data_IF_436970575259
#
_entry.id   IF_436970575259
#
_cell.length_a   1.000
_cell.length_b   1.000
_cell.length_c   1.000
_cell.angle_alpha   90.00
_cell.angle_beta   90.00
_cell.angle_gamma   90.00
#
_symmetry.space_group_name_H-M   'P 1'
#
loop_
_entity.id
_entity.type
_entity.pdbx_description
1 polymer ?
#
# COMPACT_ATOMS: atom_id res chain seq x y z
N UNK A 1 -21.23 24.17 12.83
CA UNK A 1 -20.36 23.74 11.50
C UNK A 1 -19.97 22.45 11.97
N UNK A 2 -20.62 21.31 11.82
CA UNK A 2 -20.40 20.11 12.18
C UNK A 2 -19.07 19.29 11.82
N UNK A 3 -18.63 18.60 12.52
CA UNK A 3 -17.43 18.15 12.70
C UNK A 3 -17.73 16.17 12.27
N UNK A 4 -18.27 15.95 11.66
CA UNK A 4 -18.38 14.20 11.08
C UNK A 4 -18.86 14.13 9.53
N UNK A 5 -17.56 13.55 8.69
CA UNK A 5 -17.67 11.99 8.86
C UNK A 5 -16.56 11.63 8.66
N UNK A 6 -15.95 10.61 10.05
CA UNK A 6 -15.19 9.97 10.10
C UNK A 6 -15.79 8.72 9.67
N UNK A 7 -15.48 8.85 8.08
CA UNK A 7 -16.13 7.22 7.24
C UNK A 7 -15.37 6.48 7.57
N UNK A 8 -15.53 5.27 8.52
CA UNK A 8 -14.58 4.12 9.37
C UNK A 8 -14.32 3.11 7.67
N UNK A 9 -13.90 3.51 7.03
CA UNK A 9 -14.11 2.23 5.45
C UNK A 9 -13.09 2.20 4.79
N UNK A 10 -11.60 2.36 5.09
CA UNK A 10 -10.58 1.81 4.15
C UNK A 10 -9.31 0.94 5.12
N UNK A 11 -9.49 0.58 6.18
CA UNK A 11 -8.70 -0.13 6.82
C UNK A 11 -8.56 -1.63 6.58
N UNK A 12 -9.27 -1.90 5.86
CA UNK A 12 -9.42 -3.38 5.93
C UNK A 12 -8.54 -4.15 4.43
N UNK A 13 -8.01 -2.89 3.50
CA UNK A 13 -6.90 -3.42 2.65
C UNK A 13 -5.73 -3.15 3.28
N UNK A 14 -5.55 -2.49 4.16
CA UNK A 14 -4.25 -2.07 4.98
C UNK A 14 -3.87 -3.01 5.55
N UNK A 15 -5.04 -3.91 6.41
CA UNK A 15 -4.72 -5.13 6.84
C UNK A 15 -4.07 -6.74 6.08
N UNK A 16 -4.87 -6.08 4.90
CA UNK A 16 -4.88 -7.51 4.30
C UNK A 16 -3.27 -7.43 3.61
N UNK A 17 -2.81 -6.44 3.19
CA UNK A 17 -1.39 -5.97 2.89
C UNK A 17 -0.33 -6.54 3.65
N UNK A 18 -0.58 -5.94 5.30
CA UNK A 18 0.00 -6.06 6.06
C UNK A 18 0.40 -7.61 6.94
N UNK A 19 -0.76 -8.15 6.48
CA UNK A 19 -0.99 -9.36 6.41
C UNK A 19 -0.10 -10.34 5.56
N UNK A 20 -0.33 -10.08 4.29
CA UNK A 20 0.79 -10.66 3.39
C UNK A 20 1.93 -10.85 3.51
N UNK A 21 2.89 -8.95 4.00
CA UNK A 21 3.97 -8.71 4.34
C UNK A 21 4.29 -10.12 5.69
N UNK A 22 3.86 -9.84 6.43
CA UNK A 22 3.95 -10.75 7.52
C UNK A 22 4.21 -12.01 7.23
N UNK A 23 3.12 -12.72 6.29
CA UNK A 23 3.24 -14.35 5.69
C UNK A 23 4.74 -14.14 5.11
N UNK A 24 4.95 -13.24 4.55
CA UNK A 24 5.65 -13.34 3.53
C UNK A 24 7.51 -13.88 3.83
N UNK A 25 7.66 -12.57 5.27
CA UNK A 25 8.54 -12.61 6.38
C UNK A 25 8.60 -13.94 7.25
N UNK A 26 7.76 -14.20 7.76
CA UNK A 26 7.29 -15.72 8.40
C UNK A 26 7.97 -16.58 7.47
N UNK A 27 6.80 -17.06 6.27
CA UNK A 27 7.55 -18.17 5.68
C UNK A 27 8.85 -18.34 4.52
N UNK A 28 9.57 -17.04 4.78
CA UNK A 28 10.85 -16.53 4.28
C UNK A 28 12.22 -17.30 5.43
N UNK A 29 11.85 -16.94 6.82
CA UNK A 29 12.49 -17.24 7.78
C UNK A 29 12.07 -18.61 8.26
N UNK A 30 10.81 -19.45 8.08
CA UNK A 30 10.63 -20.85 8.40
C UNK A 30 11.42 -21.45 6.95
N UNK A 31 11.86 -21.21 5.95
CA UNK A 31 12.34 -21.89 4.73
C UNK A 31 13.84 -22.08 5.32
N UNK A 32 14.22 -21.13 5.92
CA UNK A 32 15.81 -20.86 6.44
C UNK A 32 16.10 -21.86 7.29
N UNK A 33 14.85 -21.78 8.41
CA UNK A 33 15.01 -22.88 9.58
C UNK A 33 15.26 -24.17 9.18
N UNK A 34 13.85 -24.82 7.79
CA UNK A 34 13.74 -25.79 7.60
C UNK A 34 14.41 -26.56 6.46
N UNK A 35 15.54 -26.13 5.89
CA UNK A 35 16.37 -26.25 4.81
C UNK A 35 16.88 -28.06 4.73
N UNK A 36 16.94 -28.05 5.74
CA UNK A 36 17.07 -30.21 5.83
C UNK A 36 15.91 -30.87 6.01
N UNK A 37 15.11 -30.72 5.92
CA UNK A 37 13.59 -31.95 5.78
C UNK A 37 12.91 -32.16 4.68
N UNK A 38 12.78 -33.22 3.90
CA UNK A 38 12.18 -33.29 2.26
C UNK A 38 11.15 -32.24 1.97
N UNK A 39 10.14 -31.40 2.94
CA UNK A 39 9.19 -30.60 3.26
C UNK A 39 9.58 -29.31 2.16
N UNK A 40 10.64 -29.52 1.88
CA UNK A 40 11.32 -28.11 0.91
C UNK A 40 10.28 -27.37 0.14
N UNK A 41 9.71 -28.67 -0.87
CA UNK A 41 8.90 -28.20 -2.19
C UNK A 41 7.67 -27.74 -1.70
N UNK A 42 7.08 -27.91 -0.59
CA UNK A 42 5.87 -27.41 0.07
C UNK A 42 5.97 -25.80 0.61
N UNK A 43 7.21 -25.98 1.51
CA UNK A 43 7.16 -24.19 1.65
C UNK A 43 7.58 -23.34 0.87
N UNK A 44 8.10 -23.88 -0.68
CA UNK A 44 8.41 -23.14 -1.98
C UNK A 44 7.57 -22.91 -2.37
N UNK A 45 6.49 -23.86 -2.64
CA UNK A 45 5.26 -23.49 -3.47
C UNK A 45 4.42 -22.84 -2.70
N UNK A 46 4.18 -22.49 -1.02
CA UNK A 46 3.67 -21.67 -0.36
C UNK A 46 4.36 -20.27 -0.40
N UNK A 47 5.34 -20.35 -0.44
CA UNK A 47 6.64 -19.24 -0.59
C UNK A 47 5.97 -18.05 -1.59
N UNK A 48 5.87 -18.82 -2.95
CA UNK A 48 5.63 -18.49 -4.15
C UNK A 48 4.28 -17.71 -4.04
N UNK A 49 3.17 -18.52 -3.71
CA UNK A 49 1.75 -18.45 -3.75
C UNK A 49 1.45 -16.58 -2.72
N UNK A 50 2.29 -16.60 -1.47
CA UNK A 50 3.03 -15.39 -0.97
C UNK A 50 3.37 -14.29 -1.44
N UNK A 51 3.74 -14.66 -2.31
CA UNK A 51 5.04 -13.35 -3.48
C UNK A 51 4.36 -13.00 -4.32
N UNK A 52 3.33 -14.10 -5.29
CA UNK A 52 2.45 -13.55 -6.03
C UNK A 52 1.44 -12.88 -5.82
N UNK A 53 1.07 -13.80 -3.95
CA UNK A 53 -0.36 -12.41 -4.01
C UNK A 53 0.43 -10.86 -3.09
N UNK A 54 1.38 -10.58 -2.62
CA UNK A 54 2.06 -9.76 -2.53
C UNK A 54 2.42 -8.69 -3.89
N UNK A 55 2.80 -9.39 -4.78
CA UNK A 55 3.12 -8.59 -6.06
C UNK A 55 1.53 -8.31 -6.93
N UNK A 56 0.34 -8.96 -6.65
CA UNK A 56 -1.00 -8.51 -6.65
C UNK A 56 -1.61 -7.17 -5.93
N UNK A 57 -0.97 -7.81 -4.64
CA UNK A 57 -1.85 -6.17 -3.74
C UNK A 57 -0.94 -5.36 -3.76
N UNK A 58 0.46 -5.50 -4.55
CA UNK A 58 1.50 -3.93 -4.66
C UNK A 58 0.47 -2.99 -5.33
N UNK A 59 0.02 -3.47 -6.91
CA UNK A 59 -0.74 -2.33 -7.86
C UNK A 59 -1.98 -2.07 -6.89
N UNK A 60 -2.64 -3.37 -6.30
CA UNK A 60 -3.98 -3.04 -5.67
C UNK A 60 -4.00 -1.95 -4.37
N UNK A 61 -2.66 -1.41 -3.57
CA UNK A 61 -3.32 -1.23 -2.59
C UNK A 61 -3.66 0.21 -2.18
N UNK A 62 -2.86 0.87 -1.67
CA UNK A 62 -2.93 2.64 -1.05
C UNK A 62 -1.82 3.30 -1.90
N UNK A 63 -1.04 2.85 -2.50
CA UNK A 63 0.25 3.61 -3.38
C UNK A 63 -0.68 4.39 -4.46
N UNK A 64 -1.52 3.54 -4.84
CA UNK A 64 -1.88 4.44 -6.37
C UNK A 64 -3.11 5.32 -5.60
N UNK A 65 -3.62 4.90 -4.88
CA UNK A 65 -4.66 5.80 -3.98
C UNK A 65 -4.09 7.27 -3.46
N UNK A 66 -2.61 7.20 -2.72
CA UNK A 66 -2.26 8.09 -2.02
C UNK A 66 -1.44 8.58 -3.25
N UNK A 67 -1.08 8.75 -4.44
CA UNK A 67 -0.41 9.05 -5.69
C UNK A 67 -1.39 10.11 -6.17
N UNK A 68 -2.56 9.73 -6.45
CA UNK A 68 -4.07 10.23 -6.89
C UNK A 68 -4.11 11.60 -5.84
N UNK A 69 -3.96 11.29 -4.78
CA UNK A 69 -4.41 12.27 -3.41
C UNK A 69 -3.04 13.28 -3.74
N UNK A 70 -1.93 13.11 -3.86
CA UNK A 70 -0.62 13.57 -3.55
C UNK A 70 -0.57 14.39 -5.01
N UNK A 71 -1.31 13.92 -6.45
CA UNK A 71 -1.32 15.14 -7.12
C UNK A 71 -2.05 15.80 -7.33
N UNK A 72 -3.15 15.74 -6.97
CA UNK A 72 -4.48 16.50 -6.44
C UNK A 72 -3.85 17.43 -5.55
N UNK A 73 -3.01 17.32 -4.35
CA UNK A 73 -2.51 18.16 -3.93
C UNK A 73 -1.69 19.06 -4.54
N UNK A 74 -0.59 18.75 -5.56
CA UNK A 74 0.35 19.28 -6.50
C UNK A 74 -0.61 20.20 -7.39
N UNK A 75 -1.61 19.68 -8.01
CA UNK A 75 -2.02 20.63 -8.96
C UNK A 75 -3.09 21.75 -7.88
N UNK A 76 -3.84 21.12 -6.77
CA UNK A 76 -4.14 22.39 -5.93
C UNK A 76 -2.96 23.78 -5.71
N UNK A 77 -1.73 23.09 -5.41
CA UNK A 77 -0.88 24.35 -4.98
C UNK A 77 -0.43 24.96 -6.19
N UNK A 78 -0.35 24.19 -7.41
CA UNK A 78 0.54 24.85 -9.06
C UNK A 78 -1.13 26.11 -8.61
N UNK A 79 -2.41 25.71 -8.71
CA UNK A 79 -3.45 26.77 -9.47
C UNK A 79 -3.53 27.57 -7.95
N UNK A 80 -3.48 27.73 -6.46
CA UNK A 80 -3.04 28.58 -6.02
C UNK A 80 -1.51 29.53 -6.14
N UNK A 81 -0.72 29.36 -6.62
CA UNK A 81 0.53 29.63 -6.57
C UNK A 81 0.19 30.68 -8.00
N UNK A 82 -0.89 30.28 -9.02
CA UNK A 82 -0.92 31.02 -10.18
C UNK A 82 -2.38 31.98 -10.01
N UNK A 83 -3.02 32.28 -8.90
CA UNK A 83 -4.24 33.08 -8.69
C UNK A 83 -3.24 34.07 -8.06
N UNK A 84 -2.37 33.50 -6.99
CA UNK A 84 -1.71 34.63 -6.15
C UNK A 84 -0.85 35.56 -7.31
N UNK A 85 -0.35 35.05 -8.39
CA UNK A 85 0.67 35.92 -9.43
C UNK A 85 -0.21 36.50 -10.06
N UNK A 86 -1.81 36.53 -10.06
CA UNK A 86 -2.80 36.83 -11.24
C UNK A 86 -3.44 38.12 -10.33
N UNK A 87 -3.26 38.60 -8.67
CA UNK A 87 -3.39 39.41 -8.29
C UNK A 87 -3.23 41.09 -8.94
N UNK A 88 -3.88 41.45 -9.55
CA UNK A 88 -3.61 42.83 -9.79
C UNK A 88 -3.55 43.54 -8.52
N UNK A 89 -2.57 43.99 -8.01
CA UNK A 89 -2.04 45.23 -7.22
C UNK A 89 -2.87 46.44 -7.85
N UNK A 90 -3.54 46.94 -7.28
CA UNK A 90 -4.76 47.71 -7.50
C UNK A 90 -3.72 48.71 -6.13
#
# INVERSE_FOLDING_TARGET
>A
MDTIPATPRSFGMDVGFLMLLFLASLTGLLLLILRETPLMGSLLAVHIGVVAGLFITMPYGKFVHAVYRYAALIRNAIEQSREETWRPHT
#
